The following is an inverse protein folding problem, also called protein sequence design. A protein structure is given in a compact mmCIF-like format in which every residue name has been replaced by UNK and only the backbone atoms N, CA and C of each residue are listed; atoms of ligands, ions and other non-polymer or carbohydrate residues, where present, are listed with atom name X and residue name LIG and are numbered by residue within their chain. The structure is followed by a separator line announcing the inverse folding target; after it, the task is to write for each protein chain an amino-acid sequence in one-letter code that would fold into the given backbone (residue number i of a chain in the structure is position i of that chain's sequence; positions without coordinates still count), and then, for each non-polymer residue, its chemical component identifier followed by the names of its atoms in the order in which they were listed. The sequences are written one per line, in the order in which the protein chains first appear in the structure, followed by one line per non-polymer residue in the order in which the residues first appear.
data_IF_237605203181
#
_entry.id   IF_237605203181
#
_cell.length_a   1.000
_cell.length_b   1.000
_cell.length_c   1.000
_cell.angle_alpha   90.00
_cell.angle_beta   90.00
_cell.angle_gamma   90.00
#
_symmetry.space_group_name_H-M   'P 1'
#
loop_
_entity.id
_entity.type
_entity.pdbx_description
1 polymer ?
#
# COMPACT_ATOMS: atom_id res chain seq x y z
N UNK A 1 -14.22 11.04 15.43
CA UNK A 1 -13.69 9.67 15.30
C UNK A 1 -12.69 9.20 14.25
N UNK A 2 -11.17 8.45 14.73
CA UNK A 2 -10.19 8.60 13.52
C UNK A 2 -10.19 6.41 13.92
N UNK A 3 -9.92 5.97 12.51
CA UNK A 3 -9.86 4.55 12.54
C UNK A 3 -8.17 4.85 11.81
N UNK A 4 -7.57 3.94 12.61
CA UNK A 4 -5.44 3.53 12.55
C UNK A 4 -6.36 2.31 12.07
N UNK A 5 -5.25 2.13 10.55
CA UNK A 5 -4.96 0.29 10.55
C UNK A 5 -3.37 -0.09 10.93
N UNK A 6 -3.61 -1.07 11.49
CA UNK A 6 -3.01 -1.85 12.36
C UNK A 6 -2.27 -3.54 10.96
N UNK A 7 -1.46 -3.28 10.97
CA UNK A 7 -0.78 -4.92 10.30
C UNK A 7 0.11 -5.69 11.26
N UNK A 8 -0.52 -7.09 11.65
CA UNK A 8 0.32 -7.80 13.00
C UNK A 8 0.74 -8.98 11.87
N UNK A 9 1.93 -9.20 12.65
CA UNK A 9 2.47 -10.81 12.20
C UNK A 9 2.21 -12.20 12.97
N UNK A 10 0.80 -12.84 12.58
CA UNK A 10 0.59 -14.25 12.93
C UNK A 10 1.61 -15.27 13.18
N UNK A 11 1.64 -15.73 14.16
CA UNK A 11 2.54 -17.11 14.84
C UNK A 11 1.82 -18.39 14.62
N UNK A 12 0.81 -18.86 13.66
CA UNK A 12 -0.03 -19.99 13.89
C UNK A 12 1.08 -21.52 14.27
N UNK A 13 0.49 -22.11 14.89
CA UNK A 13 1.38 -23.72 14.32
C UNK A 13 0.23 -24.36 13.24
N UNK A 14 1.06 -25.46 12.81
CA UNK A 14 0.70 -26.35 11.95
C UNK A 14 -1.04 -26.63 11.57
N UNK A 15 -1.06 -27.06 12.69
CA UNK A 15 -3.14 -27.08 12.63
C UNK A 15 -3.02 -25.82 12.18
N UNK A 16 -3.37 -25.10 12.65
CA UNK A 16 -4.04 -23.70 12.56
C UNK A 16 -3.54 -23.38 10.91
N UNK A 17 -2.43 -23.23 10.27
CA UNK A 17 -1.80 -22.62 9.39
C UNK A 17 -2.86 -23.87 8.21
N UNK A 18 -3.11 -24.68 8.07
CA UNK A 18 -3.88 -25.67 7.45
C UNK A 18 -5.11 -25.12 7.31
N UNK A 19 -5.67 -24.83 8.83
CA UNK A 19 -6.97 -24.43 8.71
C UNK A 19 -7.29 -22.74 7.92
N UNK A 20 -6.38 -21.95 8.09
CA UNK A 20 -5.88 -20.69 8.15
C UNK A 20 -5.95 -20.58 5.95
N UNK A 21 -5.60 -22.08 5.30
CA UNK A 21 -5.36 -22.07 4.20
C UNK A 21 -6.62 -22.40 3.64
N UNK A 22 -7.40 -23.32 4.30
CA UNK A 22 -8.38 -23.61 3.72
C UNK A 22 -9.65 -22.62 3.53
N UNK A 23 -9.30 -21.79 4.83
CA UNK A 23 -10.56 -20.23 4.72
C UNK A 23 -10.10 -19.08 3.94
N UNK A 24 -8.76 -18.77 3.74
CA UNK A 24 -8.66 -18.29 2.19
C UNK A 24 -8.65 -18.82 0.92
N UNK A 25 -8.93 -20.42 0.75
CA UNK A 25 -9.36 -21.57 -0.50
C UNK A 25 -10.56 -21.03 -0.42
N UNK A 26 -11.28 -21.11 0.22
CA UNK A 26 -13.32 -21.01 0.59
C UNK A 26 -13.52 -19.43 0.07
N UNK A 27 -12.41 -18.12 1.01
CA UNK A 27 -13.02 -16.92 0.61
C UNK A 27 -12.22 -17.00 -1.10
N UNK A 28 -11.64 -17.37 -2.00
CA UNK A 28 -11.15 -17.39 -2.96
C UNK A 28 -12.10 -18.03 -4.05
N UNK A 29 -12.58 -19.24 -3.32
CA UNK A 29 -13.98 -20.07 -4.22
C UNK A 29 -15.17 -19.41 -4.34
N UNK A 30 -15.78 -18.65 -3.21
CA UNK A 30 -16.80 -17.80 -3.07
C UNK A 30 -16.77 -16.64 -3.94
N UNK A 31 -15.58 -16.32 -4.13
CA UNK A 31 -14.82 -14.78 -4.62
C UNK A 31 -15.42 -15.36 -6.59
N UNK A 32 -14.80 -16.24 -6.99
CA UNK A 32 -14.95 -16.59 -7.83
C UNK A 32 -16.04 -17.41 -9.00
N UNK A 33 -16.61 -18.11 -8.09
CA UNK A 33 -18.32 -18.80 -7.65
C UNK A 33 -19.04 -17.35 -8.03
N UNK A 34 -19.10 -16.77 -7.60
CA UNK A 34 -19.84 -15.13 -8.19
C UNK A 34 -19.41 -14.80 -8.78
N UNK A 35 -18.03 -14.69 -9.57
CA UNK A 35 -17.86 -13.79 -10.42
C UNK A 35 -18.51 -14.45 -11.47
N UNK A 36 -18.19 -15.80 -11.93
CA UNK A 36 -18.61 -16.65 -12.81
C UNK A 36 -20.40 -16.04 -12.87
N UNK A 37 -21.04 -16.62 -11.97
CA UNK A 37 -22.22 -16.26 -12.12
C UNK A 37 -22.61 -14.51 -12.29
N UNK A 38 -22.27 -13.84 -12.55
CA UNK A 38 -22.02 -12.28 -12.69
C UNK A 38 -21.58 -11.90 -13.69
N UNK A 39 -20.49 -12.87 -14.55
CA UNK A 39 -20.33 -13.35 -15.53
C UNK A 39 -21.71 -13.64 -16.65
N UNK A 40 -21.81 -14.72 -16.10
CA UNK A 40 -23.20 -15.41 -17.04
C UNK A 40 -24.17 -14.86 -17.40
N UNK A 41 -24.64 -13.52 -16.50
CA UNK A 41 -25.69 -12.63 -16.39
C UNK A 41 -25.43 -11.62 -17.46
N UNK A 42 -24.09 -11.23 -17.23
CA UNK A 42 -23.63 -10.19 -18.00
C UNK A 42 -23.77 -10.22 -19.52
N UNK A 43 -22.95 -11.91 -19.86
CA UNK A 43 -23.07 -12.48 -21.20
C UNK A 43 -24.47 -12.80 -21.79
N UNK A 44 -25.41 -12.92 -20.91
CA UNK A 44 -26.68 -13.86 -21.27
C UNK A 44 -27.90 -12.36 -21.23
N UNK A 45 -27.22 -11.28 -21.11
CA UNK A 45 -28.10 -9.66 -21.53
C UNK A 45 -29.18 -9.49 -20.17
N UNK A 46 -28.27 -10.25 -19.00
CA UNK A 46 -29.42 -10.18 -18.06
C UNK A 46 -28.80 -9.31 -16.92
N UNK A 47 -29.27 -8.61 -15.86
CA UNK A 47 -28.75 -7.69 -15.11
C UNK A 47 -27.82 -8.18 -14.14
N UNK A 48 -26.64 -7.57 -13.58
CA UNK A 48 -26.19 -8.06 -12.45
C UNK A 48 -26.76 -7.97 -11.09
N UNK A 49 -26.56 -9.78 -10.55
CA UNK A 49 -27.52 -9.53 -9.39
C UNK A 49 -26.39 -8.80 -7.88
N UNK A 50 -27.36 -8.00 -7.23
CA UNK A 50 -27.15 -7.82 -5.95
C UNK A 50 -26.25 -8.83 -5.16
N UNK A 51 -25.40 -8.37 -3.78
CA UNK A 51 -24.93 -9.04 -2.96
C UNK A 51 -25.79 -9.78 -2.27
N UNK A 52 -27.12 -9.57 -2.05
CA UNK A 52 -27.87 -10.06 -1.14
C UNK A 52 -28.34 -11.37 -1.93
N UNK A 53 -28.64 -11.08 -2.92
CA UNK A 53 -29.01 -12.26 -4.26
C UNK A 53 -28.12 -13.24 -4.46
N UNK A 54 -26.72 -12.58 -4.96
CA UNK A 54 -25.79 -13.47 -5.13
C UNK A 54 -25.31 -14.79 -3.15
N UNK A 55 -25.25 -14.11 -2.54
CA UNK A 55 -25.85 -14.55 -1.13
C UNK A 55 -26.69 -15.57 -0.74
N UNK A 56 -27.61 -15.39 -1.15
CA UNK A 56 -28.77 -16.50 -0.78
C UNK A 56 -29.06 -17.64 -2.00
N UNK A 57 -28.38 -17.21 -3.15
CA UNK A 57 -28.49 -18.52 -4.26
C UNK A 57 -26.28 -19.17 -3.97
N UNK A 58 -25.73 -18.55 -3.21
CA UNK A 58 -24.95 -19.09 -2.69
C UNK A 58 -24.54 -20.04 -1.63
N UNK A 59 -25.44 -19.52 -0.48
CA UNK A 59 -26.11 -20.57 0.46
C UNK A 59 -26.86 -21.44 -0.01
N UNK A 60 -27.26 -21.51 -0.59
CA UNK A 60 -28.14 -22.55 -1.04
C UNK A 60 -26.87 -23.43 -1.91
N UNK A 61 -26.55 -23.44 -2.83
CA UNK A 61 -25.51 -24.27 -3.09
C UNK A 61 -24.24 -24.56 -2.23
N UNK A 62 -23.85 -24.00 -1.19
CA UNK A 62 -22.92 -24.43 -0.09
C UNK A 62 -23.98 -25.48 0.69
N UNK A 63 -25.08 -25.24 1.13
CA UNK A 63 -26.29 -26.56 1.83
C UNK A 63 -26.68 -27.43 0.85
N UNK A 64 -26.39 -27.53 -0.48
CA UNK A 64 -26.49 -28.65 -1.42
C UNK A 64 -26.17 -30.33 -1.37
N UNK A 65 -24.96 -30.18 -0.09
CA UNK A 65 -24.14 -31.22 -0.40
C UNK A 65 -23.04 -31.47 -1.15
N UNK A 66 -23.19 -30.65 -2.82
CA UNK A 66 -22.32 -30.71 -3.70
C UNK A 66 -20.82 -30.42 -3.69
N UNK A 67 -20.54 -29.00 -2.19
CA UNK A 67 -19.58 -29.11 -1.61
C UNK A 67 -19.11 -28.86 -0.24
N UNK A 68 -19.07 -30.24 0.56
CA UNK A 68 -19.62 -30.10 1.81
C UNK A 68 -17.90 -29.51 2.81
N UNK A 69 -16.82 -29.49 2.25
CA UNK A 69 -15.56 -28.82 3.13
C UNK A 69 -16.11 -27.32 3.44
N UNK A 70 -17.09 -26.56 2.55
CA UNK A 70 -17.34 -25.18 2.54
C UNK A 70 -17.78 -25.19 4.08
N UNK A 71 -18.83 -26.22 4.63
CA UNK A 71 -19.03 -26.00 5.68
C UNK A 71 -18.17 -26.10 7.39
N UNK A 72 -16.92 -26.77 6.75
CA UNK A 72 -16.19 -26.67 7.64
C UNK A 72 -15.37 -25.11 7.93
N UNK A 73 -15.80 -24.04 7.15
CA UNK A 73 -15.14 -23.12 7.11
C UNK A 73 -16.77 -21.59 7.85
N UNK A 74 -16.56 -20.97 8.19
CA UNK A 74 -17.21 -19.79 8.97
C UNK A 74 -17.87 -18.80 7.33
N UNK A 75 -19.50 -19.03 7.77
CA UNK A 75 -20.21 -18.42 6.61
C UNK A 75 -19.58 -16.92 6.11
N UNK A 76 -19.24 -16.40 7.38
CA UNK A 76 -18.64 -14.67 7.19
C UNK A 76 -17.73 -14.51 6.25
N UNK A 77 -16.99 -15.71 5.82
CA UNK A 77 -15.39 -15.79 5.41
C UNK A 77 -16.12 -15.57 4.29
N UNK A 78 -17.32 -16.20 3.36
CA UNK A 78 -17.42 -17.00 2.55
C UNK A 78 -18.92 -15.17 1.94
N UNK A 79 -19.21 -14.82 2.75
CA UNK A 79 -20.35 -14.05 2.70
C UNK A 79 -19.63 -12.85 2.10
N UNK A 80 -18.61 -12.16 2.83
CA UNK A 80 -17.78 -10.97 2.98
C UNK A 80 -16.98 -11.07 1.37
N UNK A 81 -16.61 -12.22 0.84
CA UNK A 81 -16.11 -12.59 -0.31
C UNK A 81 -16.76 -12.07 -1.55
N UNK A 82 -17.95 -12.50 -1.78
CA UNK A 82 -18.84 -11.89 -2.13
C UNK A 82 -19.19 -10.16 -2.60
N UNK A 83 -19.40 -10.04 -0.65
CA UNK A 83 -19.49 -8.56 -1.17
C UNK A 83 -18.38 -8.05 -1.61
N UNK A 84 -17.29 -8.44 -1.47
CA UNK A 84 -16.12 -8.06 -1.96
C UNK A 84 -16.21 -7.66 -3.52
N UNK A 85 -16.82 -8.72 -4.01
CA UNK A 85 -16.63 -9.05 -5.81
C UNK A 85 -17.80 -7.29 -5.84
N UNK A 86 -18.74 -7.47 -5.19
CA UNK A 86 -19.96 -6.29 -5.36
C UNK A 86 -19.53 -5.11 -5.43
N UNK A 87 -18.70 -4.85 -4.27
CA UNK A 87 -17.72 -3.59 -4.65
C UNK A 87 -16.58 -3.31 -5.49
N UNK A 88 -16.10 -4.46 -6.07
CA UNK A 88 -15.18 -4.37 -7.34
C UNK A 88 -15.82 -4.22 -8.10
N UNK A 89 -17.02 -4.57 -8.86
CA UNK A 89 -18.08 -4.47 -10.22
C UNK A 89 -18.26 -2.87 -9.75
N UNK A 90 -18.50 -2.33 -8.52
CA UNK A 90 -19.30 -1.07 -8.21
C UNK A 90 -17.96 -0.08 -8.60
N UNK A 91 -16.60 -0.50 -8.03
CA UNK A 91 -15.68 0.93 -8.24
C UNK A 91 -15.51 0.08 -9.96
N UNK A 92 -15.48 -0.73 -10.22
CA UNK A 92 -15.03 -0.87 -12.09
C UNK A 92 -16.23 -0.03 -12.58
N UNK A 93 -17.39 0.38 -12.50
CA UNK A 93 -18.38 1.07 -13.40
C UNK A 93 -18.47 2.49 -12.68
N UNK A 94 -17.81 2.79 -11.29
CA UNK A 94 -17.11 4.15 -11.13
C UNK A 94 -16.05 4.67 -11.55
N UNK A 95 -15.23 3.53 -12.18
CA UNK A 95 -13.67 4.83 -12.78
C UNK A 95 -14.70 4.34 -14.68
N UNK A 96 -15.24 3.99 -14.88
CA UNK A 96 -15.82 3.71 -16.08
C UNK A 96 -16.09 5.36 -16.98
N UNK A 97 -17.05 5.95 -16.04
CA UNK A 97 -17.56 7.29 -15.55
C UNK A 97 -16.61 7.99 -15.24
N UNK A 98 -15.42 7.90 -15.10
CA UNK A 98 -14.63 9.17 -14.99
C UNK A 98 -13.72 9.70 -16.48
N UNK A 99 -13.56 10.72 -17.08
CA UNK A 99 -13.36 11.63 -17.99
C UNK A 99 -11.89 11.01 -18.20
N UNK A 100 -11.23 10.58 -19.17
CA UNK A 100 -9.91 9.93 -19.69
C UNK A 100 -9.58 8.70 -19.10
N UNK A 101 -11.02 7.88 -18.94
CA UNK A 101 -11.04 6.41 -18.92
C UNK A 101 -10.48 5.47 -19.88
N UNK A 102 -9.46 4.83 -20.05
CA UNK A 102 -8.94 3.96 -20.75
C UNK A 102 -9.39 2.57 -20.88
N UNK A 103 -10.25 2.40 -22.15
CA UNK A 103 -11.06 0.85 -21.96
C UNK A 103 -10.08 -0.02 -21.61
N UNK A 104 -8.81 -0.01 -22.50
CA UNK A 104 -7.52 -0.99 -22.66
C UNK A 104 -6.29 -0.36 -22.76
N UNK A 105 -5.60 -1.24 -21.95
CA UNK A 105 -4.14 -0.80 -22.30
C UNK A 105 -3.57 -1.12 -23.21
N UNK A 106 -2.64 -0.34 -23.98
CA UNK A 106 -2.07 0.09 -25.17
C UNK A 106 -1.24 -1.82 -25.45
N UNK A 107 -0.27 -2.12 -24.29
CA UNK A 107 0.20 -3.67 -24.25
C UNK A 107 -1.00 -4.98 -24.22
N UNK A 108 -1.99 -4.47 -24.09
CA UNK A 108 -3.22 -5.18 -24.52
C UNK A 108 -3.42 -5.36 -25.67
N UNK A 109 -3.89 -4.17 -26.26
CA UNK A 109 -4.15 -4.37 -27.77
C UNK A 109 -3.07 -4.64 -28.27
N UNK A 110 -2.28 -4.54 -28.39
CA UNK A 110 -0.71 -5.06 -29.18
C UNK A 110 -0.68 -6.64 -28.74
N UNK A 111 -1.08 -7.02 -27.44
CA UNK A 111 -0.90 -8.38 -27.31
C UNK A 111 -2.26 -9.50 -27.84
N UNK A 112 -3.06 -9.03 -27.71
CA UNK A 112 -4.37 -9.33 -28.45
C UNK A 112 -4.15 -8.96 -29.78
N UNK A 113 -4.46 -8.28 -30.67
CA UNK A 113 -3.64 -7.84 -31.79
C UNK A 113 -2.67 -9.22 -32.32
N UNK A 114 -1.30 -9.69 -31.76
CA UNK A 114 -0.30 -10.24 -32.28
C UNK A 114 -0.99 -12.24 -31.77
N UNK A 115 -2.25 -12.10 -31.42
CA UNK A 115 -2.79 -13.15 -31.69
C UNK A 115 -4.41 -13.66 -32.07
N UNK A 116 -4.15 -12.99 -32.78
CA UNK A 116 -5.96 -12.73 -33.44
C UNK A 116 -7.24 -12.96 -32.39
N UNK A 117 -6.83 -12.83 -30.88
CA UNK A 117 -7.81 -12.64 -29.93
C UNK A 117 -8.71 -11.62 -29.69
N UNK A 118 -10.28 -11.34 -29.98
CA UNK A 118 -10.64 -10.47 -30.08
C UNK A 118 -11.11 -10.17 -28.22
N UNK A 119 -11.30 -8.59 -27.77
CA UNK A 119 -11.59 -8.23 -26.72
C UNK A 119 -12.95 -8.31 -26.67
N UNK A 120 -12.55 -8.52 -24.87
CA UNK A 120 -14.05 -8.70 -24.09
C UNK A 120 -14.30 -7.66 -23.06
N UNK A 121 -15.31 -7.70 -22.31
CA UNK A 121 -15.20 -6.64 -20.87
C UNK A 121 -14.45 -7.07 -19.94
N UNK A 122 -14.61 -8.60 -19.86
CA UNK A 122 -13.71 -9.14 -19.04
C UNK A 122 -12.11 -8.99 -19.14
N UNK A 123 -11.72 -7.91 -20.33
CA UNK A 123 -10.56 -7.36 -20.96
C UNK A 123 -10.12 -6.28 -20.39
N UNK A 124 -11.08 -5.64 -20.23
CA UNK A 124 -10.97 -3.80 -19.83
C UNK A 124 -10.22 -3.61 -18.39
N UNK A 125 -10.01 -2.13 -18.62
CA UNK A 125 -8.64 -1.91 -17.58
C UNK A 125 -10.29 -2.25 -16.19
N UNK A 126 -9.35 -2.68 -14.98
CA UNK A 126 -10.45 -2.69 -13.82
C UNK A 126 -11.61 -3.61 -13.32
N UNK A 127 -11.74 -4.05 -14.31
CA UNK A 127 -12.99 -5.69 -14.41
C UNK A 127 -11.79 -6.28 -13.66
N UNK A 128 -13.00 -6.87 -12.42
CA UNK A 128 -12.51 -7.73 -11.80
C UNK A 128 -11.96 -8.79 -12.37
N UNK A 129 -11.10 -9.95 -11.94
CA UNK A 129 -10.65 -10.65 -12.01
C UNK A 129 -10.50 -12.22 -11.06
N UNK A 130 -10.43 -13.04 -11.63
CA UNK A 130 -10.35 -14.69 -11.10
C UNK A 130 -9.41 -14.85 -10.20
N UNK A 131 -9.43 -14.77 -8.87
CA UNK A 131 -8.11 -15.25 -7.57
C UNK A 131 -7.63 -16.33 -8.02
N UNK A 132 -6.37 -16.23 -7.60
CA UNK A 132 -5.87 -17.39 -8.35
C UNK A 132 -4.49 -17.28 -7.15
N UNK A 133 -4.08 -19.18 -6.36
CA UNK A 133 -3.05 -19.67 -5.97
C UNK A 133 -1.70 -18.97 -6.28
N UNK A 134 -2.01 -19.10 -7.87
CA UNK A 134 -0.83 -18.84 -8.54
C UNK A 134 -0.46 -17.09 -8.37
N UNK A 135 -1.09 -16.58 -8.06
CA UNK A 135 -1.04 -14.94 -8.03
C UNK A 135 -1.04 -14.60 -6.51
N UNK A 136 -0.58 -15.46 -5.34
CA UNK A 136 -0.31 -15.39 -4.41
C UNK A 136 -1.89 -14.60 -3.11
N UNK A 137 -3.35 -14.82 -4.18
CA UNK A 137 -4.91 -14.47 -3.62
C UNK A 137 -4.85 -15.21 -2.52
N UNK A 138 -4.55 -15.47 -1.17
CA UNK A 138 -4.72 -15.79 0.44
C UNK A 138 -5.04 -15.15 1.23
N UNK A 139 -6.11 -14.31 1.56
CA UNK A 139 -6.78 -13.63 2.00
C UNK A 139 -8.22 -13.89 2.72
N UNK A 140 -8.69 -13.50 3.95
CA UNK A 140 -10.30 -13.86 4.09
C UNK A 140 -10.50 -12.51 5.22
N UNK A 141 -11.56 -12.26 5.16
CA UNK A 141 -12.45 -11.68 5.95
C UNK A 141 -13.01 -12.29 7.89
N UNK A 142 -12.55 -12.20 8.76
CA UNK A 142 -12.65 -11.99 10.03
C UNK A 142 -13.81 -11.29 10.62
N UNK A 143 -14.88 -11.52 11.12
CA UNK A 143 -15.81 -11.47 12.06
C UNK A 143 -15.37 -10.02 12.82
N UNK A 144 -15.75 -8.79 12.52
CA UNK A 144 -15.32 -8.06 13.86
C UNK A 144 -16.11 -8.09 15.03
N UNK A 145 -17.27 -8.84 15.42
CA UNK A 145 -17.84 -8.79 16.43
C UNK A 145 -17.43 -10.23 16.86
N UNK A 146 -16.54 -11.09 16.37
CA UNK A 146 -16.46 -12.34 16.89
C UNK A 146 -14.64 -12.43 17.24
N UNK A 147 -14.01 -11.63 16.68
CA UNK A 147 -12.63 -11.10 16.50
C UNK A 147 -12.43 -11.20 18.28
N UNK A 148 -11.49 -11.21 19.22
CA UNK A 148 -11.22 -11.48 20.19
C UNK A 148 -9.71 -11.33 20.43
N UNK A 149 -9.04 -10.24 21.56
CA UNK A 149 -7.79 -10.36 21.78
C UNK A 149 -7.37 -10.36 23.17
N UNK A 150 -6.00 -10.82 23.23
CA UNK A 150 -5.35 -10.83 24.52
C UNK A 150 -4.31 -10.22 24.26
N UNK A 151 -3.68 -10.18 25.50
CA UNK A 151 -1.88 -9.35 25.45
C UNK A 151 -0.93 -10.07 24.29
N UNK A 152 -1.34 -11.61 24.10
CA UNK A 152 -0.62 -11.82 22.97
C UNK A 152 -0.77 -13.02 22.10
N UNK A 153 -2.29 -13.00 22.10
CA UNK A 153 -3.28 -13.96 20.98
C UNK A 153 -4.47 -13.05 20.76
N UNK A 154 -4.65 -13.58 19.05
CA UNK A 154 -5.79 -13.26 18.84
C UNK A 154 -6.98 -13.99 18.62
N UNK A 155 -7.99 -14.04 19.07
CA UNK A 155 -9.36 -15.31 19.16
C UNK A 155 -9.77 -15.11 17.33
N UNK A 156 -9.36 -16.50 16.34
CA UNK A 156 -10.38 -16.28 15.10
C UNK A 156 -11.40 -17.33 14.81
N UNK A 157 -12.39 -16.73 14.50
CA UNK A 157 -13.67 -17.94 14.02
C UNK A 157 -13.29 -19.21 13.72
N UNK A 158 -13.31 -20.24 14.78
CA UNK A 158 -14.36 -21.35 13.76
C UNK A 158 -12.35 -22.13 13.08
N UNK A 159 -11.53 -22.02 13.57
CA UNK A 159 -10.26 -22.52 13.65
C UNK A 159 -10.39 -24.07 13.83
N UNK A 160 -11.58 -24.26 15.01
CA UNK A 160 -11.36 -25.38 15.59
C UNK A 160 -13.11 -25.95 15.58
N UNK A 161 -12.98 -27.04 15.99
CA UNK A 161 -14.05 -27.98 15.54
C UNK A 161 -14.40 -27.68 17.01
N UNK A 162 -16.07 -27.51 17.20
CA UNK A 162 -16.89 -26.77 18.35
C UNK A 162 -17.08 -28.17 19.29
N UNK A 163 -16.73 -29.23 18.80
CA UNK A 163 -17.23 -30.40 19.18
C UNK A 163 -16.48 -30.69 21.00
N UNK A 164 -15.68 -29.94 21.08
CA UNK A 164 -14.41 -30.98 22.70
C UNK A 164 -13.74 -29.78 22.94
N UNK A 165 -13.83 -29.61 24.69
CA UNK A 165 -13.97 -28.68 25.44
C UNK A 165 -12.54 -28.53 24.79
N UNK A 166 -11.21 -28.78 24.65
CA UNK A 166 -9.89 -28.72 24.51
C UNK A 166 -9.77 -28.03 23.22
N UNK A 167 -10.70 -27.52 22.45
CA UNK A 167 -10.58 -26.93 21.24
C UNK A 167 -10.69 -25.29 21.25
N UNK A 168 -10.87 -25.03 22.20
CA UNK A 168 -11.48 -23.66 21.94
C UNK A 168 -9.91 -22.61 22.29
N UNK A 169 -9.00 -23.36 22.79
CA UNK A 169 -7.54 -22.68 22.74
C UNK A 169 -7.28 -22.86 21.88
N UNK A 170 -7.67 -23.70 20.25
CA UNK A 170 -6.84 -23.80 19.10
C UNK A 170 -7.35 -22.62 18.34
N UNK A 171 -8.23 -21.78 18.34
CA UNK A 171 -9.02 -21.05 17.54
C UNK A 171 -7.99 -19.59 18.22
N UNK A 172 -7.21 -19.84 19.14
CA UNK A 172 -6.17 -18.60 19.75
C UNK A 172 -4.91 -18.54 18.84
N UNK A 173 -4.64 -17.92 18.04
CA UNK A 173 -3.46 -17.81 17.34
C UNK A 173 -2.43 -16.88 18.24
N UNK A 174 -1.57 -16.88 18.55
CA UNK A 174 -0.50 -16.41 18.73
C UNK A 174 0.38 -15.14 17.69
N UNK A 175 0.25 -13.77 18.50
CA UNK A 175 0.92 -12.63 17.85
C UNK A 175 2.23 -12.71 18.10
N UNK A 176 2.80 -11.79 16.63
CA UNK A 176 4.56 -11.72 17.08
C UNK A 176 4.80 -10.74 17.84
N UNK A 177 3.82 -9.73 18.05
CA UNK A 177 3.62 -8.01 18.45
C UNK A 177 2.81 -8.04 19.83
N UNK A 178 3.59 -8.07 21.08
CA UNK A 178 2.35 -8.27 22.15
C UNK A 178 1.81 -6.60 22.67
N UNK A 179 0.64 -6.63 23.03
CA UNK A 179 0.01 -5.54 23.58
C UNK A 179 -0.20 -4.02 22.46
N UNK A 180 -0.10 -4.44 21.56
CA UNK A 180 0.18 -3.27 20.42
C UNK A 180 -1.75 -3.20 19.86
N UNK A 181 -2.37 -3.67 20.16
CA UNK A 181 -3.89 -3.82 20.01
C UNK A 181 -4.26 -3.73 21.70
N UNK A 182 -4.80 -2.14 21.47
CA UNK A 182 -6.07 -2.65 22.81
C UNK A 182 -7.59 -3.71 22.68
N UNK A 183 -7.16 -4.24 23.96
CA UNK A 183 -8.15 -5.39 24.32
C UNK A 183 -9.72 -5.17 24.19
N UNK A 184 -10.25 -3.61 24.56
CA UNK A 184 -11.26 -3.32 24.70
C UNK A 184 -11.16 -2.37 23.26
N UNK A 185 -10.80 -2.10 22.45
CA UNK A 185 -11.43 -1.50 21.37
C UNK A 185 -12.11 -1.86 19.77
N UNK A 186 -13.22 -0.72 19.72
CA UNK A 186 -13.85 -1.00 18.41
C UNK A 186 -13.06 -1.40 17.56
N UNK A 187 -13.02 -2.34 17.18
CA UNK A 187 -12.23 -3.03 15.50
C UNK A 187 -13.28 -3.13 14.74
N UNK A 188 -12.63 -2.65 13.48
CA UNK A 188 -13.39 -2.82 11.81
C UNK A 188 -12.54 -3.29 10.46
N UNK A 189 -13.05 -4.39 10.05
CA UNK A 189 -12.66 -5.03 8.70
C UNK A 189 -11.34 -5.59 9.31
N UNK A 190 -11.25 -6.71 9.83
CA UNK A 190 -10.20 -7.56 10.17
C UNK A 190 -9.87 -8.57 9.03
N UNK A 191 -8.57 -8.98 8.31
CA UNK A 191 -8.44 -9.50 7.23
C UNK A 191 -6.91 -9.94 8.13
N UNK A 192 -7.38 -11.41 7.72
CA UNK A 192 -6.15 -12.21 7.67
C UNK A 192 -5.57 -12.33 5.94
N UNK A 193 -4.37 -12.27 6.22
CA UNK A 193 -3.58 -12.14 4.75
C UNK A 193 -2.19 -12.88 4.67
N UNK A 194 -2.04 -13.80 4.06
CA UNK A 194 -0.73 -14.27 3.70
C UNK A 194 0.20 -13.86 2.34
N UNK A 195 1.34 -13.54 3.27
CA UNK A 195 2.04 -12.75 1.94
C UNK A 195 3.09 -13.46 0.98
N UNK A 196 2.71 -15.02 1.10
CA UNK A 196 3.70 -15.77 0.91
C UNK A 196 4.89 -16.68 1.46
N UNK A 197 4.99 -15.68 2.74
CA UNK A 197 5.94 -16.44 3.75
C UNK A 197 5.54 -16.73 5.04
N UNK A 198 4.38 -14.89 5.32
CA UNK A 198 3.83 -14.98 6.74
C UNK A 198 2.62 -14.83 6.75
N UNK A 199 1.40 -15.02 7.77
CA UNK A 199 0.49 -14.89 7.92
C UNK A 199 0.01 -13.11 8.66
N UNK A 200 -0.56 -12.29 8.65
CA UNK A 200 -0.85 -11.37 8.96
C UNK A 200 -2.30 -10.57 9.54
N UNK A 201 -2.14 -10.38 10.17
CA UNK A 201 -3.86 -9.83 10.89
C UNK A 201 -4.08 -8.05 10.19
N UNK A 202 -4.46 -7.84 9.27
CA UNK A 202 -4.65 -6.52 9.23
C UNK A 202 -6.28 -6.15 9.86
N UNK A 203 -6.51 -4.89 10.75
CA UNK A 203 -7.47 -4.44 11.41
C UNK A 203 -7.22 -2.82 11.77
N UNK A 204 -8.67 -2.34 11.44
CA UNK A 204 -8.81 -1.24 11.93
C UNK A 204 -9.22 -0.92 12.90
N UNK A 205 -8.72 0.15 14.05
CA UNK A 205 -8.98 0.17 15.40
C UNK A 205 -9.39 1.75 15.01
N UNK A 206 -10.71 1.80 15.55
CA UNK A 206 -11.44 3.41 15.73
C UNK A 206 -10.44 3.53 17.56
N UNK A 207 -10.06 4.94 17.33
CA UNK A 207 -9.39 5.71 18.08
C UNK A 207 -10.57 6.80 18.30
N UNK A 208 -10.52 6.88 19.84
CA UNK A 208 -11.12 8.24 20.40
C UNK A 208 -9.75 9.09 20.36
N UNK A 209 -10.28 10.12 19.65
CA UNK A 209 -9.12 11.61 19.61
C UNK A 209 -9.29 12.25 20.84
N UNK A 210 -8.63 11.49 21.68
CA UNK A 210 -8.05 12.22 23.17
C UNK A 210 -7.26 13.75 22.70
N UNK A 211 -8.11 14.62 22.53
CA UNK A 211 -8.06 16.21 22.31
C UNK A 211 -7.41 16.23 24.14
N UNK A 212 -5.64 16.03 24.14
CA UNK A 212 -5.53 16.81 25.39
C UNK A 212 -5.76 18.14 25.92
N UNK A 213 -6.54 18.80 26.06
CA UNK A 213 -6.58 20.40 26.51
C UNK A 213 -4.94 20.60 26.87
N UNK A 214 -4.44 21.62 26.15
CA UNK A 214 -3.67 22.58 27.06
C UNK A 214 -3.93 22.80 27.83
N UNK A 215 -4.83 22.55 29.05
CA UNK A 215 -4.82 22.96 30.20
C UNK A 215 -3.77 23.49 30.54
N UNK A 216 -3.64 25.07 31.12
CA UNK A 216 -2.39 25.82 31.85
C UNK A 216 -1.12 25.95 31.45
N UNK A 217 -0.96 25.84 30.28
CA UNK A 217 0.37 26.89 29.97
C UNK A 217 -0.25 28.04 29.24
N UNK A 218 -0.35 29.18 29.93
CA UNK A 218 -0.10 30.28 29.20
C UNK A 218 1.21 30.46 28.66
N UNK A 219 1.33 30.45 27.12
CA UNK A 219 2.40 30.69 26.77
C UNK A 219 2.00 32.88 25.85
N UNK A 220 3.09 33.23 25.94
CA UNK A 220 3.29 34.05 25.08
C UNK A 220 3.24 34.11 23.81
N UNK A 221 2.63 35.50 23.61
CA UNK A 221 2.63 35.27 22.15
C UNK A 221 3.89 35.07 20.70
N UNK A 222 4.89 35.41 21.87
CA UNK A 222 6.65 34.99 21.30
C UNK A 222 6.65 33.83 21.59
N UNK A 223 6.24 33.09 22.74
CA UNK A 223 6.72 31.54 22.59
C UNK A 223 5.98 30.55 22.17
N UNK A 224 4.47 30.80 21.54
CA UNK A 224 3.44 30.76 20.53
C UNK A 224 4.21 30.61 19.24
N UNK A 225 4.63 31.66 18.91
CA UNK A 225 5.42 32.05 17.46
C UNK A 225 7.01 30.99 17.25
N UNK A 226 7.62 30.88 18.53
CA UNK A 226 8.62 30.09 18.52
C UNK A 226 8.39 28.63 18.49
N UNK A 227 6.98 28.00 19.38
CA UNK A 227 6.74 26.74 19.17
C UNK A 227 5.99 26.07 17.83
N UNK A 228 5.75 27.37 17.15
CA UNK A 228 4.70 26.74 15.78
C UNK A 228 6.51 27.31 14.73
N UNK A 229 7.39 26.47 14.53
CA UNK A 229 8.25 26.21 13.79
C UNK A 229 7.08 26.86 12.33
N UNK A 230 7.76 27.45 11.70
CA UNK A 230 7.24 27.96 10.14
C UNK A 230 6.79 27.12 9.14
N UNK A 231 6.47 27.33 8.17
CA UNK A 231 5.71 25.92 7.11
C UNK A 231 7.44 25.16 7.05
N UNK A 232 7.09 24.23 6.42
CA UNK A 232 8.32 23.19 5.92
C UNK A 232 8.02 23.18 4.48
N UNK A 233 8.92 23.53 3.19
CA UNK A 233 8.92 22.83 2.28
C UNK A 233 9.76 21.47 1.90
N UNK A 234 9.71 20.93 1.07
CA UNK A 234 10.39 19.39 0.78
C UNK A 234 10.43 19.05 -0.35
N UNK A 235 11.81 19.04 -1.11
CA UNK A 235 12.31 18.63 -2.45
C UNK A 235 12.34 17.12 -2.30
N UNK A 236 11.77 16.75 -3.10
CA UNK A 236 12.14 14.77 -3.40
C UNK A 236 13.40 14.43 -4.69
N UNK A 237 13.89 13.96 -3.71
CA UNK A 237 15.50 13.13 -4.79
C UNK A 237 15.81 12.27 -5.05
N UNK A 238 16.39 11.99 -6.11
CA UNK A 238 17.23 10.40 -6.06
C UNK A 238 18.43 10.56 -5.67
N UNK A 239 18.92 11.53 -5.69
CA UNK A 239 20.51 11.76 -4.53
C UNK A 239 20.47 11.47 -3.26
N UNK A 240 19.17 12.24 -2.74
CA UNK A 240 18.69 12.25 -1.41
C UNK A 240 17.16 11.92 -1.60
N UNK A 241 16.73 11.37 -0.44
CA UNK A 241 15.34 11.16 -0.52
C UNK A 241 14.14 12.05 -0.60
N UNK A 242 15.07 12.77 0.69
CA UNK A 242 14.22 14.56 0.65
C UNK A 242 14.94 15.65 1.64
N UNK A 243 15.18 16.53 1.16
CA UNK A 243 15.85 17.69 1.45
C UNK A 243 14.54 18.85 2.17
N UNK A 244 15.10 19.17 2.98
CA UNK A 244 14.12 20.41 3.68
C UNK A 244 14.63 21.53 3.74
N UNK A 245 13.26 22.06 3.32
CA UNK A 245 13.46 24.35 3.99
C UNK A 245 14.18 24.16 5.03
N UNK A 246 14.62 23.86 6.41
CA UNK A 246 14.95 24.02 7.20
C UNK A 246 16.55 22.68 7.03
N UNK A 247 17.37 22.41 6.05
CA UNK A 247 18.31 22.71 5.59
C UNK A 247 18.82 20.86 5.99
N UNK A 248 17.86 20.47 6.63
CA UNK A 248 17.80 18.83 6.51
C UNK A 248 17.75 17.75 5.50
N UNK A 249 18.96 16.70 5.79
CA UNK A 249 19.30 16.06 4.16
C UNK A 249 18.47 14.47 4.87
N UNK A 250 17.54 14.03 4.44
CA UNK A 250 17.13 12.23 4.57
C UNK A 250 18.02 11.98 3.31
N UNK A 251 18.83 11.06 4.05
CA UNK A 251 20.09 10.32 2.68
C UNK A 251 18.74 9.58 1.88
N UNK A 252 19.32 8.84 0.99
CA UNK A 252 19.37 7.94 0.17
C UNK A 252 19.62 6.59 0.47
N UNK A 253 18.82 5.22 1.74
CA UNK A 253 19.49 4.38 1.93
C UNK A 253 19.72 3.20 1.10
N UNK A 254 18.94 3.93 -0.05
CA UNK A 254 19.17 2.21 -1.33
C UNK A 254 20.68 2.31 -1.64
N UNK A 255 21.83 3.71 -1.27
CA UNK A 255 23.32 3.52 -1.12
C UNK A 255 23.88 3.09 -0.28
N UNK A 256 23.37 2.50 0.42
CA UNK A 256 24.24 1.77 1.99
C UNK A 256 24.95 0.40 1.67
N UNK A 257 26.03 -0.04 2.06
CA UNK A 257 26.37 -1.20 1.95
C UNK A 257 25.27 -2.50 1.97
N UNK A 258 24.32 -2.46 3.14
CA UNK A 258 23.63 -3.48 3.56
C UNK A 258 22.32 -3.81 2.14
N UNK A 259 22.13 -2.94 1.38
CA UNK A 259 21.33 -2.74 0.52
C UNK A 259 22.00 -3.07 -0.30
N UNK A 260 22.94 -2.71 -1.06
CA UNK A 260 23.85 -2.82 -1.97
C UNK A 260 24.24 -4.79 -2.02
N UNK A 261 24.40 -5.53 -0.92
CA UNK A 261 25.08 -6.51 -0.50
C UNK A 261 23.30 -7.43 -0.82
N UNK A 262 22.44 -7.08 -0.36
CA UNK A 262 21.02 -7.50 -0.25
C UNK A 262 20.73 -7.77 -2.21
N UNK A 263 20.90 -6.48 -2.13
CA UNK A 263 20.43 -6.39 -4.36
C UNK A 263 21.20 -7.31 -4.97
N UNK A 264 22.60 -7.41 -4.69
CA UNK A 264 23.71 -8.67 -4.78
C UNK A 264 23.09 -9.60 -5.25
N UNK A 265 22.77 -10.43 -3.71
CA UNK A 265 22.00 -11.50 -3.33
C UNK A 265 20.70 -12.00 -4.30
N UNK A 266 19.88 -10.61 -3.90
CA UNK A 266 18.64 -10.95 -4.89
C UNK A 266 18.54 -11.23 -6.09
N UNK A 267 19.89 -10.72 -7.40
CA UNK A 267 20.02 -11.14 -8.32
C UNK A 267 20.81 -12.21 -8.74
N UNK A 268 21.78 -13.02 -7.68
CA UNK A 268 22.10 -14.45 -7.56
C UNK A 268 20.83 -15.09 -7.55
N UNK A 269 20.19 -15.31 -6.97
CA UNK A 269 19.03 -16.07 -6.58
C UNK A 269 17.85 -15.66 -7.86
N UNK A 270 17.71 -14.36 -8.65
CA UNK A 270 17.24 -14.38 -9.43
C UNK A 270 17.13 -15.53 -10.36
N UNK A 271 18.56 -15.25 -10.77
CA UNK A 271 19.35 -15.85 -11.63
C UNK A 271 19.29 -17.78 -11.54
N UNK A 272 19.50 -18.02 -10.46
CA UNK A 272 19.38 -19.58 -10.24
C UNK A 272 17.11 -20.19 -10.14
N UNK A 273 16.77 -18.84 -9.79
CA UNK A 273 15.46 -19.53 -9.85
C UNK A 273 15.75 -19.47 -11.15
N UNK A 274 15.80 -18.65 -12.60
CA UNK A 274 15.27 -18.54 -13.69
C UNK A 274 15.87 -19.66 -14.27
N UNK A 275 17.35 -20.34 -13.89
CA UNK A 275 17.88 -21.45 -14.30
C UNK A 275 17.00 -22.72 -13.87
N UNK A 276 16.61 -23.13 -12.65
CA UNK A 276 15.78 -24.00 -12.45
C UNK A 276 14.52 -23.92 -12.72
N UNK A 277 13.89 -22.58 -13.44
CA UNK A 277 12.59 -22.98 -14.59
C UNK A 277 13.07 -23.37 -15.62
N UNK A 278 14.23 -23.20 -16.53
CA UNK A 278 14.25 -23.50 -17.75
C UNK A 278 14.41 -24.84 -17.46
N UNK A 279 15.53 -25.30 -16.67
CA UNK A 279 16.11 -27.19 -16.38
C UNK A 279 14.78 -28.05 -16.22
N UNK A 280 13.72 -27.56 -15.50
CA UNK A 280 12.59 -28.16 -15.47
C UNK A 280 11.63 -27.66 -16.48
N UNK A 281 11.52 -27.49 -17.12
CA UNK A 281 10.41 -26.93 -18.43
C UNK A 281 10.18 -28.49 -18.95
N UNK A 282 9.15 -28.28 -19.08
CA UNK A 282 8.01 -30.20 -20.34
C UNK A 282 7.19 -29.36 -21.09
N UNK A 283 7.69 -29.03 -22.29
CA UNK A 283 6.93 -28.46 -23.29
C UNK A 283 6.50 -27.41 -23.04
N UNK A 284 5.83 -26.58 -23.08
CA UNK A 284 5.27 -25.57 -22.48
C UNK A 284 4.47 -25.06 -21.63
N UNK A 285 4.77 -26.16 -20.39
CA UNK A 285 4.56 -25.68 -18.74
C UNK A 285 5.91 -26.32 -18.34
N UNK A 286 6.06 -25.33 -16.67
CA UNK A 286 7.16 -25.47 -16.21
C UNK A 286 6.66 -26.24 -14.46
N UNK A 287 7.31 -27.81 -14.62
CA UNK A 287 7.15 -28.38 -13.67
C UNK A 287 7.76 -27.61 -12.29
N UNK A 288 7.26 -27.66 -11.32
CA UNK A 288 7.30 -26.37 -9.60
C UNK A 288 8.43 -27.77 -8.60
N UNK A 289 9.51 -28.00 -8.45
CA UNK A 289 10.29 -29.29 -8.13
C UNK A 289 10.43 -28.04 -6.94
N UNK A 290 10.46 -28.99 -5.75
CA UNK A 290 10.51 -28.64 -4.15
C UNK A 290 12.18 -27.92 -4.04
N UNK A 291 13.11 -27.97 -4.99
CA UNK A 291 14.17 -27.01 -4.70
C UNK A 291 13.87 -25.76 -5.41
N UNK A 292 13.12 -25.80 -6.61
CA UNK A 292 12.53 -24.18 -7.05
C UNK A 292 11.84 -23.51 -6.19
N UNK A 293 11.07 -24.11 -5.09
CA UNK A 293 10.01 -23.60 -4.13
C UNK A 293 10.67 -23.19 -3.01
N UNK A 294 11.85 -23.72 -2.57
CA UNK A 294 12.73 -23.25 -1.58
C UNK A 294 13.60 -22.45 -2.42
N UNK A 295 13.86 -22.37 -2.97
CA UNK A 295 14.87 -21.12 -3.91
C UNK A 295 13.73 -20.05 -3.86
N UNK A 296 12.72 -19.74 -4.50
CA UNK A 296 11.97 -18.94 -4.58
C UNK A 296 11.27 -18.42 -3.67
N UNK A 297 11.10 -18.97 -2.31
CA UNK A 297 10.82 -18.52 -0.34
C UNK A 297 11.94 -17.67 -0.06
N UNK A 298 13.20 -18.19 -0.82
CA UNK A 298 14.45 -17.32 -0.50
C UNK A 298 14.25 -16.15 -1.04
N UNK A 299 14.20 -16.14 -2.41
CA UNK A 299 13.71 -14.66 -3.05
C UNK A 299 12.88 -14.01 -2.75
N UNK A 300 11.81 -14.35 -1.77
CA UNK A 300 10.46 -13.42 -2.07
C UNK A 300 11.20 -13.06 -0.31
N UNK A 301 11.65 -13.47 0.64
CA UNK A 301 12.27 -12.93 1.85
C UNK A 301 13.42 -11.78 1.71
N UNK A 302 14.19 -12.15 0.64
CA UNK A 302 15.13 -10.89 0.09
C UNK A 302 14.17 -9.61 -0.15
N UNK A 303 12.99 -10.17 -0.72
CA UNK A 303 12.47 -8.72 -1.55
C UNK A 303 11.84 -7.88 -0.39
N UNK A 304 10.74 -8.92 0.78
CA UNK A 304 10.57 -8.51 1.76
C UNK A 304 11.41 -7.69 2.49
N UNK A 305 12.78 -8.06 3.07
CA UNK A 305 13.60 -7.35 3.69
C UNK A 305 13.48 -6.27 2.83
N UNK A 306 14.32 -6.15 2.08
CA UNK A 306 14.24 -4.84 0.97
C UNK A 306 13.50 -3.88 1.42
N UNK A 307 11.96 -4.02 0.97
CA UNK A 307 10.89 -3.60 1.10
C UNK A 307 11.08 -3.02 2.31
N UNK A 308 11.09 -4.08 3.46
CA UNK A 308 10.46 -3.45 5.13
C UNK A 308 11.47 -2.44 5.21
N UNK A 309 13.19 -2.69 4.40
CA UNK A 309 14.30 -1.61 5.23
C UNK A 309 13.51 -0.27 4.71
N UNK A 310 13.48 -0.06 3.12
CA UNK A 310 12.94 1.30 2.70
C UNK A 310 11.79 1.87 3.47
N UNK A 311 10.93 0.77 3.74
CA UNK A 311 9.17 1.77 4.40
C UNK A 311 9.63 1.80 5.57
N UNK A 312 10.17 1.29 6.31
CA UNK A 312 10.97 1.80 7.57
C UNK A 312 11.63 2.88 7.71
N UNK A 313 12.56 3.08 6.58
CA UNK A 313 13.68 4.85 6.71
C UNK A 313 12.22 5.71 6.03
N UNK A 314 11.23 5.41 4.87
CA UNK A 314 10.37 6.50 4.67
C UNK A 314 9.18 6.79 6.27
N UNK A 315 9.09 5.76 7.20
CA UNK A 315 8.34 5.47 8.53
C UNK A 315 8.94 6.81 9.29
N UNK A 316 10.39 6.89 9.77
CA UNK A 316 11.25 7.29 10.26
C UNK A 316 11.58 8.90 10.15
N UNK A 317 11.97 9.26 8.63
CA UNK A 317 11.81 10.57 7.88
C UNK A 317 10.66 10.77 8.10
N UNK A 318 9.48 10.49 7.65
CA UNK A 318 8.04 11.13 7.41
C UNK A 318 7.67 11.58 8.94
N UNK A 319 8.20 10.53 9.83
CA UNK A 319 8.21 10.58 11.64
C UNK A 319 8.73 11.97 11.92
N UNK A 320 9.98 12.09 11.89
CA UNK A 320 10.57 13.06 12.32
C UNK A 320 10.13 14.44 11.64
N UNK A 321 9.65 14.55 10.90
CA UNK A 321 9.17 16.23 9.99
C UNK A 321 7.82 16.27 10.62
N UNK A 322 7.03 15.53 10.81
CA UNK A 322 5.85 16.08 11.05
C UNK A 322 5.90 15.77 13.16
N UNK A 323 7.02 15.69 13.66
CA UNK A 323 7.43 15.69 15.04
C UNK A 323 7.80 16.86 15.35
N UNK A 324 8.22 17.95 14.51
CA UNK A 324 8.53 19.08 14.44
C UNK A 324 7.39 20.05 14.77
N UNK A 325 6.21 19.79 14.56
CA UNK A 325 5.14 20.12 14.24
C UNK A 325 5.08 21.58 13.51
N UNK A 326 5.19 21.41 12.29
CA UNK A 326 5.37 22.67 11.46
C UNK A 326 3.84 23.47 11.17
N UNK A 327 3.56 25.12 10.90
CA UNK A 327 2.26 25.23 10.18
C UNK A 327 1.90 24.52 9.12
N UNK A 328 2.53 24.30 8.32
CA UNK A 328 2.33 23.59 7.39
C UNK A 328 3.42 22.60 6.45
N UNK A 329 3.37 21.72 5.28
CA UNK A 329 4.32 21.35 4.99
C UNK A 329 4.19 21.20 3.01
N UNK A 330 4.72 21.82 2.64
CA UNK A 330 4.60 22.26 1.38
C UNK A 330 5.46 20.46 0.39
N UNK A 331 4.63 20.24 -0.48
CA UNK A 331 5.11 18.77 -1.48
C UNK A 331 5.43 19.56 -3.03
N UNK A 332 5.83 18.60 -3.42
CA UNK A 332 5.91 18.79 -5.55
C UNK A 332 4.84 18.00 -5.47
N UNK A 333 4.36 17.93 -6.66
CA UNK A 333 3.29 16.72 -7.08
C UNK A 333 4.48 16.28 -7.97
N UNK A 334 4.89 15.19 -7.77
CA UNK A 334 6.20 14.21 -8.87
C UNK A 334 5.25 13.42 -9.40
N UNK A 335 5.30 13.64 -11.09
CA UNK A 335 4.56 12.70 -11.88
C UNK A 335 5.77 11.02 -11.72
N UNK A 336 5.66 10.60 -10.39
CA UNK A 336 6.25 9.29 -10.57
C UNK A 336 5.84 8.39 -11.64
N UNK A 337 4.68 8.17 -11.97
CA UNK A 337 4.17 7.10 -13.37
C UNK A 337 4.76 7.78 -14.70
N UNK A 338 4.80 8.78 -14.95
CA UNK A 338 5.96 9.59 -16.40
C UNK A 338 7.38 9.13 -15.69
N UNK A 339 8.02 9.19 -14.77
CA UNK A 339 9.41 9.19 -14.49
C UNK A 339 9.81 7.44 -14.41
N UNK A 340 8.30 6.83 -14.07
CA UNK A 340 8.94 4.93 -14.16
C UNK A 340 8.93 4.74 -15.63
N UNK A 341 8.38 5.46 -16.62
CA UNK A 341 8.84 5.21 -18.18
C UNK A 341 10.10 5.26 -18.36
N UNK A 342 11.02 6.01 -17.96
CA UNK A 342 12.28 6.11 -18.71
C UNK A 342 13.14 5.12 -17.62
N UNK A 343 13.78 3.95 -18.83
CA UNK A 343 14.31 2.71 -18.16
C UNK A 343 15.51 3.32 -17.73
N UNK A 344 15.98 3.87 -17.38
CA UNK A 344 17.20 4.37 -16.77
C UNK A 344 17.15 4.58 -15.62
N UNK A 345 15.98 5.15 -15.20
CA UNK A 345 15.98 6.37 -13.92
C UNK A 345 14.38 4.84 -13.11
N UNK A 346 13.76 4.29 -13.83
CA UNK A 346 12.65 3.42 -13.22
C UNK A 346 12.90 2.89 -11.47
N UNK A 347 14.16 1.84 -12.33
CA UNK A 347 14.97 0.75 -11.19
C UNK A 347 15.03 2.21 -9.49
N UNK A 348 15.48 3.55 -9.84
CA UNK A 348 15.69 4.27 -8.87
C UNK A 348 14.71 5.14 -8.15
N UNK A 349 13.45 5.02 -9.18
CA UNK A 349 12.28 6.07 -8.39
C UNK A 349 11.37 5.05 -7.75
N UNK A 350 11.60 3.56 -8.18
CA UNK A 350 11.12 2.48 -7.66
C UNK A 350 11.28 2.13 -6.17
N UNK A 351 13.23 2.66 -5.63
CA UNK A 351 13.37 2.68 -4.86
C UNK A 351 13.33 3.16 -3.66
N UNK A 352 12.85 4.78 -4.25
CA UNK A 352 12.81 5.91 -3.41
C UNK A 352 11.25 5.50 -2.69
N UNK A 353 10.45 5.09 -3.54
CA UNK A 353 9.36 5.16 -2.51
C UNK A 353 8.81 6.91 -2.10
N UNK A 354 8.57 7.29 -3.49
CA UNK A 354 7.84 8.74 -3.33
C UNK A 354 6.63 8.66 -3.31
N UNK A 355 5.95 7.79 -3.98
CA UNK A 355 4.62 8.20 -3.67
C UNK A 355 4.17 7.63 -1.91
N UNK A 356 5.31 6.24 -1.39
CA UNK A 356 5.16 5.73 -0.58
C UNK A 356 4.99 7.08 0.97
N UNK A 357 6.12 8.41 0.50
CA UNK A 357 6.81 9.19 1.39
C UNK A 357 5.55 10.15 0.99
N UNK A 358 4.65 10.65 0.36
CA UNK A 358 3.81 11.72 0.05
C UNK A 358 2.71 11.23 0.74
N UNK A 359 2.01 9.88 0.46
CA UNK A 359 1.22 9.18 1.36
C UNK A 359 1.38 9.72 2.91
N UNK A 360 2.44 9.13 3.39
CA UNK A 360 2.73 9.35 4.55
C UNK A 360 2.99 10.49 5.41
N UNK A 361 2.84 11.50 4.85
CA UNK A 361 3.25 12.73 5.07
C UNK A 361 1.92 13.13 5.20
N UNK A 362 0.92 12.96 4.05
CA UNK A 362 -0.88 13.00 4.38
C UNK A 362 -1.40 12.75 5.36
N UNK A 363 -1.20 11.22 5.34
CA UNK A 363 -2.07 11.00 6.52
C UNK A 363 -1.47 11.58 8.07
N UNK A 364 -0.11 11.57 8.37
CA UNK A 364 0.18 11.43 9.54
C UNK A 364 0.51 12.95 9.80
N UNK A 365 0.62 13.97 8.62
CA UNK A 365 -0.11 15.43 8.51
C UNK A 365 -1.69 15.68 9.45
N UNK A 366 -2.27 14.57 8.52
CA UNK A 366 -3.68 15.23 8.77
C UNK A 366 -4.02 14.61 10.42
N UNK A 367 -3.18 13.22 10.84
CA UNK A 367 -3.54 12.80 12.63
C UNK A 367 -2.64 14.05 13.28
N UNK A 368 -1.49 15.16 12.83
CA UNK A 368 -0.93 16.05 13.52
C UNK A 368 -1.86 17.23 13.35
N UNK A 369 -2.77 17.60 12.80
CA UNK A 369 -3.35 18.75 12.68
C UNK A 369 -2.08 19.55 11.35
N UNK A 370 -1.23 19.24 11.05
CA UNK A 370 -0.65 19.87 9.64
C UNK A 370 -1.03 20.24 8.40
N UNK A 371 -1.34 21.50 7.81
CA UNK A 371 -1.89 21.20 6.66
C UNK A 371 -0.85 21.21 5.81
N UNK A 372 -1.37 20.38 4.80
CA UNK A 372 -0.08 19.94 3.37
C UNK A 372 -0.77 20.38 2.51
N UNK A 373 0.38 21.56 1.71
CA UNK A 373 0.01 21.90 0.57
C UNK A 373 0.85 21.33 -0.46
N UNK A 374 0.00 21.06 -1.82
CA UNK A 374 0.93 20.45 -2.88
C UNK A 374 1.33 21.66 -3.98
N UNK A 375 2.61 21.70 -4.42
CA UNK A 375 2.82 22.57 -5.35
C UNK A 375 2.19 22.56 -7.04
N UNK A 376 1.79 23.19 -7.41
CA UNK A 376 1.64 22.73 -9.48
C UNK A 376 2.95 22.25 -9.41
N UNK A 377 2.63 21.15 -10.33
CA UNK A 377 3.60 20.44 -11.13
C UNK A 377 4.86 21.26 -11.54
N UNK A 378 4.44 22.42 -12.31
CA UNK A 378 5.35 22.99 -13.28
C UNK A 378 5.47 24.24 -12.72
N UNK A 379 5.26 24.06 -11.04
CA UNK A 379 6.11 25.11 -10.73
C UNK A 379 7.77 25.18 -10.42
N UNK A 380 8.20 26.02 -10.82
CA UNK A 380 10.18 25.57 -11.13
C UNK A 380 10.72 25.95 -10.14
N UNK A 381 10.50 24.96 -9.04
CA UNK A 381 11.03 25.24 -7.95
C UNK A 381 12.61 25.13 -7.72
N UNK A 382 13.11 24.45 -8.44
CA UNK A 382 15.20 24.46 -8.78
C UNK A 382 15.42 25.47 -9.47
N UNK A 383 14.77 26.38 -10.35
CA UNK A 383 15.12 26.99 -11.06
C UNK A 383 14.97 28.37 -10.78
N UNK A 384 14.02 28.71 -9.91
CA UNK A 384 13.84 29.98 -9.14
C UNK A 384 14.37 30.81 -8.09
N UNK A 385 15.19 31.55 -8.38
CA UNK A 385 16.13 31.93 -7.07
C UNK A 385 15.55 32.92 -6.14
N UNK A 386 15.94 31.71 -4.80
CA UNK A 386 15.02 32.34 -3.21
C UNK A 386 15.27 33.72 -3.13
N UNK A 387 16.29 34.29 -3.83
CA UNK A 387 16.82 35.88 -3.32
C UNK A 387 16.19 37.16 -4.34
N UNK A 388 15.79 36.92 -5.69
CA UNK A 388 15.55 37.92 -6.45
C UNK A 388 14.43 37.14 -7.37
N UNK A 389 14.62 36.01 -7.59
CA UNK A 389 12.96 35.57 -7.99
C UNK A 389 13.22 35.35 -9.39
N UNK A 390 14.73 35.32 -9.90
CA UNK A 390 14.74 35.06 -11.63
C UNK A 390 14.79 34.17 -11.63
N UNK A 391 14.17 33.34 -12.85
CA UNK A 391 13.78 31.93 -13.40
C UNK A 391 14.87 31.75 -14.45
N UNK A 392 16.03 31.15 -14.01
CA UNK A 392 16.87 30.52 -15.07
C UNK A 392 16.40 28.87 -15.84
N UNK A 393 16.16 29.36 -16.88
CA UNK A 393 15.93 28.61 -17.80
C UNK A 393 16.70 27.46 -18.43
N UNK A 394 17.53 27.79 -18.66
CA UNK A 394 18.78 27.08 -19.11
C UNK A 394 19.61 25.90 -17.90
N UNK A 395 18.99 25.61 -16.90
CA UNK A 395 18.93 24.93 -15.61
C UNK A 395 19.50 23.56 -15.97
N UNK A 396 20.36 22.64 -15.81
CA UNK A 396 20.59 21.23 -16.38
C UNK A 396 19.83 20.13 -14.99
N UNK A 397 19.86 19.20 -15.33
CA UNK A 397 19.32 18.12 -14.43
C UNK A 397 20.82 17.92 -13.91
N UNK A 398 21.91 17.94 -14.47
CA UNK A 398 23.28 17.63 -13.65
C UNK A 398 24.00 18.50 -12.95
N UNK A 399 23.14 19.61 -12.99
CA UNK A 399 23.82 21.06 -12.38
C UNK A 399 23.61 20.56 -10.78
N UNK A 400 24.08 20.86 -9.79
CA UNK A 400 23.84 20.91 -8.57
C UNK A 400 23.94 22.21 -8.07
N UNK A 401 24.88 23.08 -8.47
CA UNK A 401 24.82 23.99 -7.50
C UNK A 401 24.22 24.90 -8.72
N UNK A 402 23.23 25.85 -8.20
CA UNK A 402 22.50 26.90 -8.60
C UNK A 402 23.53 28.62 -8.39
N UNK A 403 23.71 28.82 -9.66
CA UNK A 403 24.26 30.04 -10.11
C UNK A 403 23.07 30.93 -10.58
N UNK A 404 22.88 32.47 -9.55
CA UNK A 404 21.74 33.08 -10.24
C UNK A 404 22.97 34.08 -10.81
N UNK A 405 22.46 34.41 -12.71
CA UNK A 405 23.04 35.43 -13.73
C UNK A 405 22.53 36.54 -13.24
N UNK A 406 21.19 36.93 -12.15
CA UNK A 406 21.10 38.17 -12.04
C UNK A 406 21.42 38.90 -11.27
N UNK A 407 21.65 38.11 -9.77
CA UNK A 407 21.90 38.60 -8.26
C UNK A 407 23.01 37.67 -7.60
N UNK A 408 23.78 37.21 -8.51
CA UNK A 408 24.86 36.19 -8.16
C UNK A 408 25.05 35.56 -6.78
N UNK A 409 23.79 34.94 -6.70
CA UNK A 409 22.84 34.04 -5.42
C UNK A 409 23.58 32.54 -6.02
N UNK A 410 24.56 31.96 -5.13
CA UNK A 410 24.86 30.74 -4.93
C UNK A 410 24.47 29.33 -3.93
N UNK A 411 23.64 28.60 -4.52
CA UNK A 411 23.53 27.70 -3.70
C UNK A 411 22.97 26.63 -4.07
N UNK A 412 22.68 25.02 -3.37
CA UNK A 412 22.43 23.80 -3.90
C UNK A 412 21.07 23.99 -4.04
N UNK A 413 20.96 23.42 -5.61
CA UNK A 413 19.73 22.96 -6.22
C UNK A 413 18.84 22.68 -5.49
N UNK A 414 18.80 21.59 -5.14
CA UNK A 414 17.72 20.83 -4.32
C UNK A 414 17.52 21.88 -2.79
N UNK A 415 18.30 22.21 -2.27
CA UNK A 415 17.83 23.25 -1.39
C UNK A 415 17.48 24.30 -1.84
N UNK A 416 17.85 25.18 -2.55
CA UNK A 416 16.56 26.10 -3.07
C UNK A 416 15.38 25.49 -3.77
N UNK A 417 15.19 24.59 -3.80
CA UNK A 417 13.57 23.68 -4.59
C UNK A 417 13.01 24.10 -3.02
N UNK A 418 13.40 23.46 -1.90
CA UNK A 418 13.27 23.48 -1.02
C UNK A 418 12.44 24.40 0.23
N UNK A 419 13.39 25.65 0.08
CA UNK A 419 12.97 27.17 -0.21
C UNK A 419 12.11 27.95 -0.60
N UNK A 420 11.97 27.36 -2.32
CA UNK A 420 11.05 27.67 -3.04
C UNK A 420 9.92 27.11 -2.60
N UNK A 421 9.79 25.95 -2.43
CA UNK A 421 8.56 25.15 -2.18
C UNK A 421 7.69 25.49 -0.56
N UNK A 422 8.68 25.78 0.09
CA UNK A 422 8.29 26.63 1.52
C UNK A 422 7.44 27.96 1.06
N UNK A 423 8.37 29.07 0.47
CA UNK A 423 7.77 30.42 -0.03
C UNK A 423 6.38 30.00 -0.77
N UNK A 424 6.43 28.89 -2.07
CA UNK A 424 4.60 28.82 -2.44
C UNK A 424 3.84 28.21 -1.80
N UNK A 425 4.21 27.43 -0.42
CA UNK A 425 3.53 27.07 0.48
C UNK A 425 2.66 28.73 1.34
N UNK A 426 3.65 29.16 1.25
CA UNK A 426 3.32 30.27 2.75
C UNK A 426 2.26 31.14 1.81
N UNK A 427 2.74 31.69 0.73
CA UNK A 427 1.62 32.09 -0.05
C UNK A 427 0.57 31.59 -0.33
N UNK A 428 0.17 30.34 -0.52
CA UNK A 428 -1.43 29.61 -0.55
C UNK A 428 -1.65 29.59 0.42
N UNK A 429 -1.03 29.71 1.74
CA UNK A 429 -1.46 29.88 3.08
C UNK A 429 -2.39 31.16 3.29
N UNK A 430 -1.47 31.86 3.25
CA UNK A 430 -1.84 33.38 3.59
C UNK A 430 -3.43 34.05 2.51
N UNK A 431 -3.29 33.35 1.04
CA UNK A 431 -4.70 33.89 0.18
C UNK A 431 -5.70 33.06 0.74
N UNK A 432 -5.52 31.61 1.29
CA UNK A 432 -6.91 30.95 2.54
C UNK A 432 -7.34 31.58 3.50
N UNK A 433 -6.41 32.46 3.91
CA UNK A 433 -6.80 33.69 4.98
C UNK A 433 -7.46 34.19 5.10
N UNK A 434 -7.26 35.50 4.03
CA UNK A 434 -8.05 36.51 3.38
C UNK A 434 -9.46 35.63 2.58
#
# INVERSE_FOLDING_TARGET
MMIRSLRIKLLPNNKQRTKLFQFAGASRFAYNWALDRQMANYYGGRKLQSDCELRREFTKFRNSGEVPWLLEVSNNVTKQAIKDLCIAYRNFFRKQKKAGYVKFSQKKLAHCASIGKKLTVYDMNGHPKFRSKKNGDFSFYQDNMKIQFMNTHVKLESIADSKRRNRQRANWVRLAEKGRIPIDGKYTNPRIIFDGENWWLSIGIRIARKIKPMRGLKFSCKQLKQLFSGGIGIDLGIKDLAITSDSDKVRNINKTNVIKKLKKKRRRLQRQVSRKYQMNKKGESYCKTSNLVKSEKRLLRINHRLANIRGNHVHQATAAIIKRKPSFICLEDLNVQGMMKNKHLSEKVQEQNFYEFRRQIEYKAHWARVKVVIADRWYPSSKTCIGCGYVKKDLKLSDRTYICPHCGNVIDRDFQAALNLKRYGDAKISKSAS
#
